data_IF_289075055174
#
_entry.id   IF_289075055174
#
_cell.length_a   1.000
_cell.length_b   1.000
_cell.length_c   1.000
_cell.angle_alpha   90.00
_cell.angle_beta   90.00
_cell.angle_gamma   90.00
#
_symmetry.space_group_name_H-M   'P 1'
#
loop_
_entity.id
_entity.type
_entity.pdbx_description
1 polymer ?
#
# COMPACT_ATOMS: atom_id res chain seq x y z
N UNK A 1 -23.04 3.16 -17.02
CA UNK A 1 -22.98 1.96 -16.07
C UNK A 1 -21.33 1.87 -15.78
N UNK A 2 -21.44 2.29 -14.38
CA UNK A 2 -19.78 2.10 -13.59
C UNK A 2 -19.42 0.75 -14.12
N UNK A 3 -18.03 0.70 -14.93
CA UNK A 3 -17.76 -0.48 -14.78
C UNK A 3 -16.84 -1.03 -13.61
N UNK A 4 -17.53 -2.56 -12.70
CA UNK A 4 -17.03 -3.32 -12.21
C UNK A 4 -15.72 -3.48 -12.05
N UNK A 5 -15.39 -2.87 -10.87
CA UNK A 5 -13.78 -2.89 -10.23
C UNK A 5 -13.44 -4.21 -9.96
N UNK A 6 -12.55 -4.87 -10.54
CA UNK A 6 -11.87 -6.13 -9.84
C UNK A 6 -11.17 -5.73 -8.66
N UNK A 7 -11.40 -7.26 -8.01
CA UNK A 7 -10.14 -7.29 -6.92
C UNK A 7 -8.85 -6.96 -7.62
N UNK A 8 -8.36 -7.58 -8.57
CA UNK A 8 -6.87 -7.46 -9.29
C UNK A 8 -6.83 -6.13 -9.57
N UNK A 9 -7.79 -5.57 -10.39
CA UNK A 9 -7.12 -3.96 -11.06
C UNK A 9 -7.31 -2.80 -9.42
N UNK A 10 -7.85 -3.35 -8.23
CA UNK A 10 -7.86 -2.75 -7.05
C UNK A 10 -6.26 -3.22 -6.75
N UNK A 11 -6.10 -4.58 -6.44
CA UNK A 11 -4.02 -4.36 -6.28
C UNK A 11 -3.27 -3.63 -7.13
N UNK A 12 -3.43 -3.67 -8.38
CA UNK A 12 -2.27 -3.12 -9.17
C UNK A 12 -2.87 -1.66 -9.08
N UNK A 13 -4.03 -0.65 -8.85
CA UNK A 13 -4.12 0.41 -8.28
C UNK A 13 -3.33 0.42 -7.18
N UNK A 14 -3.37 0.00 -6.31
CA UNK A 14 -2.62 0.22 -5.01
C UNK A 14 -0.73 -0.09 -5.19
N UNK A 15 -0.72 -1.41 -6.27
CA UNK A 15 0.65 -1.33 -6.70
C UNK A 15 1.14 -0.04 -7.02
N UNK A 16 0.84 0.39 -8.04
CA UNK A 16 1.06 1.36 -9.06
C UNK A 16 1.01 2.82 -8.07
N UNK A 17 0.42 3.12 -6.81
CA UNK A 17 0.45 4.01 -5.80
C UNK A 17 1.46 3.56 -4.98
N UNK A 18 1.72 2.76 -4.66
CA UNK A 18 2.90 2.46 -3.79
C UNK A 18 4.44 2.60 -4.51
N UNK A 19 4.41 2.42 -5.82
CA UNK A 19 5.37 2.93 -6.67
C UNK A 19 5.58 4.46 -6.98
N UNK A 20 4.53 5.23 -7.06
CA UNK A 20 4.35 6.52 -6.89
C UNK A 20 5.11 7.01 -5.69
N UNK A 21 4.34 6.44 -4.46
CA UNK A 21 5.07 6.74 -3.53
C UNK A 21 6.46 6.86 -3.07
N UNK A 22 6.85 5.63 -3.54
CA UNK A 22 8.76 5.54 -3.52
C UNK A 22 9.31 6.36 -4.55
N UNK A 23 8.71 7.13 -5.58
CA UNK A 23 8.74 7.91 -7.15
C UNK A 23 8.98 9.44 -6.19
N UNK A 24 8.47 9.46 -4.83
CA UNK A 24 8.65 11.48 -4.25
C UNK A 24 9.77 11.33 -3.45
N UNK A 25 10.11 12.62 -3.17
CA UNK A 25 11.23 12.58 -2.54
C UNK A 25 11.11 12.39 -1.26
N UNK A 26 12.60 11.92 -0.12
CA UNK A 26 12.28 11.44 0.55
C UNK A 26 11.58 11.75 1.61
N UNK A 27 11.32 12.97 1.81
CA UNK A 27 9.74 13.42 2.56
C UNK A 27 9.07 13.15 2.71
N UNK A 28 8.36 12.17 2.06
CA UNK A 28 7.57 11.51 2.26
C UNK A 28 7.38 9.91 1.92
N UNK A 29 8.37 9.09 2.35
CA UNK A 29 9.00 7.97 1.68
C UNK A 29 9.35 7.40 3.42
N UNK A 30 8.83 8.17 4.29
CA UNK A 30 8.86 7.12 5.90
C UNK A 30 7.77 6.47 6.32
N UNK A 31 7.00 5.82 4.98
CA UNK A 31 6.22 4.75 5.02
C UNK A 31 6.86 3.65 4.41
N UNK A 32 8.05 3.42 3.05
CA UNK A 32 8.50 2.60 3.06
C UNK A 32 10.07 2.80 3.63
N UNK A 33 10.56 3.12 4.81
CA UNK A 33 11.54 3.15 5.87
C UNK A 33 11.14 2.36 6.66
N UNK A 34 9.45 2.34 7.08
CA UNK A 34 9.10 1.53 8.20
C UNK A 34 8.40 0.12 7.79
N UNK A 35 9.09 -0.30 6.71
CA UNK A 35 9.36 -1.93 6.68
C UNK A 35 8.97 -2.75 8.17
N UNK A 36 9.95 -1.67 9.49
CA UNK A 36 10.16 -2.43 10.30
C UNK A 36 8.85 -1.82 11.42
N UNK A 37 7.84 -0.66 10.91
CA UNK A 37 6.85 -0.71 12.11
C UNK A 37 5.70 -0.24 11.03
N UNK A 38 4.74 -1.41 11.36
CA UNK A 38 3.28 -1.15 10.88
C UNK A 38 2.18 -0.10 10.17
N UNK A 39 2.86 1.26 9.88
CA UNK A 39 1.72 2.34 9.68
C UNK A 39 1.73 2.25 8.18
N UNK A 40 0.32 1.87 8.06
CA UNK A 40 -0.61 1.84 7.13
C UNK A 40 -0.60 3.72 6.63
N UNK A 41 -0.50 4.49 5.66
CA UNK A 41 -0.73 5.65 5.08
C UNK A 41 -2.10 6.24 6.09
N UNK A 42 -1.88 6.19 7.45
CA UNK A 42 -2.49 7.63 8.15
C UNK A 42 -0.87 8.41 7.50
N UNK A 43 -0.73 9.14 6.49
CA UNK A 43 0.32 10.23 6.68
C UNK A 43 -0.58 11.30 7.48
N UNK A 44 -0.27 11.42 8.66
CA UNK A 44 -0.54 12.62 9.41
C UNK A 44 0.57 13.40 8.60
N UNK A 45 0.30 14.61 7.73
CA UNK A 45 1.14 15.38 7.04
C UNK A 45 1.76 16.14 8.21
N UNK A 46 2.44 16.11 8.76
CA UNK A 46 3.20 16.20 10.15
C UNK A 46 4.07 17.70 9.28
N UNK A 47 3.33 18.64 9.76
CA UNK A 47 4.25 20.12 9.16
C UNK A 47 5.39 20.46 10.09
N UNK A 48 5.63 19.43 10.87
CA UNK A 48 7.08 19.72 11.29
C UNK A 48 8.13 18.49 11.68
N UNK A 49 9.45 18.55 10.82
CA UNK A 49 10.48 18.08 11.10
C UNK A 49 11.57 19.31 9.92
N UNK A 50 11.81 19.76 9.90
CA UNK A 50 13.11 20.58 9.85
C UNK A 50 14.05 19.74 10.06
N UNK A 51 14.41 18.62 9.20
CA UNK A 51 16.01 18.84 9.26
C UNK A 51 16.72 18.11 8.05
N UNK A 52 17.64 18.93 7.88
CA UNK A 52 19.11 17.95 6.97
C UNK A 52 19.60 16.75 6.52
N UNK A 53 19.17 16.70 5.11
CA UNK A 53 19.89 15.92 4.12
C UNK A 53 20.16 16.67 3.22
N UNK A 54 20.74 17.25 2.26
CA UNK A 54 21.26 18.11 1.14
C UNK A 54 20.97 17.76 -0.10
N UNK A 55 21.51 16.01 0.07
CA UNK A 55 22.00 14.94 -1.32
C UNK A 55 20.82 14.59 -1.80
N UNK A 56 19.74 14.10 -1.59
CA UNK A 56 18.80 13.83 -2.33
C UNK A 56 18.37 13.97 -3.57
N UNK A 57 18.98 13.51 -4.76
CA UNK A 57 18.62 13.89 -6.30
C UNK A 57 17.34 13.40 -5.88
N UNK A 58 16.28 14.53 -6.60
CA UNK A 58 15.07 14.54 -6.19
C UNK A 58 14.80 12.99 -7.40
N UNK A 59 13.65 11.74 -7.33
CA UNK A 59 13.02 10.95 -8.49
C UNK A 59 12.32 12.09 -9.21
N UNK A 60 12.33 11.75 -10.48
CA UNK A 60 11.63 12.39 -11.94
C UNK A 60 9.90 12.53 -11.12
N UNK A 61 10.23 14.01 -10.93
CA UNK A 61 8.32 14.54 -10.25
C UNK A 61 7.28 13.89 -11.04
N UNK A 62 6.28 13.14 -10.21
CA UNK A 62 5.72 12.58 -10.47
C UNK A 62 4.41 13.61 -11.25
N UNK A 63 3.88 12.91 -12.65
CA UNK A 63 2.94 14.02 -13.56
C UNK A 63 1.89 13.97 -12.66
N UNK A 64 1.41 15.35 -12.94
CA UNK A 64 -0.04 15.55 -11.93
C UNK A 64 -1.28 14.69 -11.91
N UNK A 65 -1.24 13.55 -13.50
CA UNK A 65 -2.04 12.32 -13.45
C UNK A 65 -1.86 11.74 -11.92
N UNK A 66 -0.77 11.52 -12.00
CA UNK A 66 -0.18 10.49 -11.05
C UNK A 66 0.07 11.10 -9.38
N UNK A 67 -0.05 12.11 -9.64
CA UNK A 67 -0.37 12.64 -8.44
C UNK A 67 -1.77 12.65 -8.03
N UNK A 68 -2.57 12.70 -8.93
CA UNK A 68 -4.05 12.67 -8.45
C UNK A 68 -4.71 11.40 -8.66
N UNK A 69 -3.58 10.08 -8.93
CA UNK A 69 -4.46 8.86 -8.87
C UNK A 69 -3.75 8.33 -7.99
N UNK A 70 -2.48 8.93 -7.29
CA UNK A 70 -2.20 8.44 -5.80
C UNK A 70 -2.98 8.88 -4.40
N UNK A 71 -3.50 10.24 -5.01
CA UNK A 71 -4.15 10.73 -3.59
C UNK A 71 -5.20 10.43 -3.96
N UNK A 72 -6.24 9.64 -4.71
CA UNK A 72 -7.59 9.68 -5.07
C UNK A 72 -7.05 7.69 -4.43
N UNK A 73 -5.68 7.06 -4.28
CA UNK A 73 -5.99 5.52 -3.86
C UNK A 73 -5.34 5.67 -2.68
N UNK A 74 -4.35 6.55 -2.47
CA UNK A 74 -3.63 5.68 -0.93
C UNK A 74 -3.96 6.91 -0.24
N UNK A 75 -3.21 8.69 -0.82
CA UNK A 75 -2.82 9.53 0.09
C UNK A 75 -4.29 10.51 0.82
N UNK A 76 -5.21 11.05 0.16
CA UNK A 76 -6.29 11.23 0.37
C UNK A 76 -7.52 11.10 1.48
N UNK A 77 -7.51 12.03 1.98
CA UNK A 77 -8.99 11.90 3.24
C UNK A 77 -9.84 11.20 2.57
N UNK A 78 -10.13 11.08 1.60
CA UNK A 78 -11.36 10.32 0.65
C UNK A 78 -11.10 8.96 -0.07
N UNK A 79 -9.35 8.87 0.06
CA UNK A 79 -8.61 7.64 -0.50
C UNK A 79 -9.49 6.35 -0.30
N UNK A 80 -9.16 5.36 -1.41
CA UNK A 80 -9.80 3.96 -2.08
C UNK A 80 -8.87 2.96 -0.68
N UNK A 81 -8.20 3.01 -0.08
CA UNK A 81 -7.20 2.37 0.69
C UNK A 81 -8.11 2.59 2.20
N UNK A 82 -7.94 3.71 2.51
CA UNK A 82 -9.22 3.92 3.52
C UNK A 82 -10.43 2.53 4.04
N UNK A 83 -10.64 2.09 3.10
CA UNK A 83 -11.87 0.77 2.80
C UNK A 83 -10.80 -0.31 3.57
N UNK A 84 -9.59 -0.28 3.88
CA UNK A 84 -8.95 -1.84 4.55
C UNK A 84 -9.28 -1.59 6.17
N UNK A 85 -9.95 -2.03 6.73
CA UNK A 85 -9.62 -2.41 8.31
C UNK A 85 -8.45 -2.13 9.49
N UNK A 86 -8.38 -1.46 9.88
CA UNK A 86 -7.52 -1.10 10.69
C UNK A 86 -6.32 -2.48 11.19
N UNK A 87 -7.03 -3.42 11.70
CA UNK A 87 -6.19 -4.68 12.09
C UNK A 87 -5.89 -5.47 10.30
N UNK A 88 -6.15 -4.75 9.54
CA UNK A 88 -5.63 -5.65 8.51
C UNK A 88 -4.23 -4.71 7.74
N UNK A 89 -4.32 -3.42 7.81
CA UNK A 89 -3.35 -2.27 7.07
C UNK A 89 -2.11 -2.77 7.30
N UNK A 90 -1.55 -2.84 8.29
CA UNK A 90 -0.09 -3.42 8.20
C UNK A 90 0.53 -5.08 7.68
N UNK A 91 -0.82 -5.61 7.67
CA UNK A 91 -0.64 -7.03 6.19
C UNK A 91 -0.74 -6.52 4.88
N UNK A 92 -1.64 -5.95 4.89
CA UNK A 92 -2.02 -5.40 3.31
C UNK A 92 -0.64 -4.73 3.00
N UNK A 93 0.13 -3.36 3.56
CA UNK A 93 0.70 -2.80 3.26
C UNK A 93 1.93 -3.15 2.99
N UNK A 94 2.49 -4.49 4.16
CA UNK A 94 3.34 -5.33 3.45
C UNK A 94 3.82 -6.37 2.14
N UNK A 95 2.11 -7.01 2.31
CA UNK A 95 1.73 -7.60 0.88
C UNK A 95 2.68 -6.69 -0.08
N UNK A 96 1.90 -5.42 -0.94
CA UNK A 96 1.93 -5.04 -1.37
C UNK A 96 3.22 -4.41 -1.85
N UNK A 97 4.21 -4.04 -0.49
CA UNK A 97 5.82 -3.57 -1.02
C UNK A 97 6.09 -5.32 -0.79
N UNK A 98 5.81 -6.04 -0.79
CA UNK A 98 6.86 -7.62 -0.88
C UNK A 98 6.37 -8.14 -2.60
N UNK A 99 5.28 -7.27 -3.03
CA UNK A 99 4.72 -8.09 -4.18
C UNK A 99 5.58 -7.13 -5.34
N UNK A 100 5.34 -5.50 -4.95
CA UNK A 100 6.52 -4.69 -5.83
C UNK A 100 7.73 -5.04 -5.67
N UNK A 101 8.59 -5.17 -4.98
CA UNK A 101 10.23 -5.22 -4.47
C UNK A 101 10.05 -6.57 -3.80
N UNK A 102 9.90 -7.69 -4.56
CA UNK A 102 9.99 -8.86 -4.08
C UNK A 102 11.54 -9.44 -3.41
N UNK A 103 12.24 -9.86 -2.24
CA UNK A 103 13.30 -9.99 -2.01
C UNK A 103 13.81 -11.20 -2.89
N UNK A 104 15.17 -12.12 -2.79
CA UNK A 104 16.05 -13.10 -3.49
C UNK A 104 14.98 -14.36 -3.26
N UNK A 105 13.81 -14.46 -2.10
CA UNK A 105 13.15 -15.21 -1.99
C UNK A 105 11.83 -15.66 -2.83
N UNK A 106 11.83 -14.16 -4.04
CA UNK A 106 10.47 -13.57 -4.31
C UNK A 106 9.15 -13.55 -3.75
N UNK A 107 8.25 -13.40 -4.18
CA UNK A 107 6.75 -12.84 -3.41
C UNK A 107 6.22 -14.67 -3.30
N UNK A 108 5.63 -14.87 -2.07
CA UNK A 108 4.92 -16.12 -2.18
C UNK A 108 4.14 -15.89 -0.57
N UNK A 109 3.26 -16.52 -0.28
CA UNK A 109 2.68 -16.74 1.20
C UNK A 109 3.25 -17.54 2.23
N UNK A 110 3.76 -18.42 1.91
CA UNK A 110 4.50 -19.08 2.73
C UNK A 110 5.49 -17.79 3.11
N UNK A 111 6.52 -16.95 2.53
CA UNK A 111 7.31 -16.31 2.79
C UNK A 111 6.61 -15.35 3.41
N UNK A 112 5.74 -14.43 3.47
CA UNK A 112 4.75 -13.52 3.89
C UNK A 112 4.41 -14.53 5.32
N UNK A 113 3.83 -14.91 5.05
CA UNK A 113 3.62 -16.08 6.89
C UNK A 113 4.98 -16.09 7.52
N UNK A 114 5.95 -16.57 7.10
CA UNK A 114 7.45 -16.43 8.05
C UNK A 114 7.49 -14.87 8.28
N UNK A 115 7.42 -13.65 7.13
CA UNK A 115 7.50 -12.40 7.79
C UNK A 115 6.43 -12.57 9.05
N UNK A 116 5.19 -12.20 9.00
CA UNK A 116 4.43 -12.15 9.86
C UNK A 116 4.55 -13.02 11.64
N UNK A 117 5.64 -14.03 11.47
CA UNK A 117 5.40 -14.76 12.51
C UNK A 117 6.56 -14.01 13.27
N UNK A 118 7.64 -14.07 12.10
CA UNK A 118 8.97 -12.67 12.50
C UNK A 118 8.75 -11.62 13.22
N UNK A 119 7.85 -11.08 12.75
CA UNK A 119 7.27 -9.34 13.52
C UNK A 119 6.34 -9.62 14.28
N UNK A 120 5.91 -10.63 14.22
CA UNK A 120 4.90 -11.14 15.82
C UNK A 120 5.85 -11.91 16.57
N UNK A 121 6.81 -11.79 16.51
CA UNK A 121 7.79 -12.89 17.63
C UNK A 121 7.17 -13.95 18.34
N UNK A 122 6.44 -14.32 17.61
CA UNK A 122 5.37 -15.82 18.23
C UNK A 122 5.00 -16.57 16.75
N UNK A 123 4.53 -17.70 17.05
CA UNK A 123 3.73 -18.40 16.09
C UNK A 123 2.46 -18.18 15.65
N UNK A 124 1.99 -17.59 14.44
CA UNK A 124 0.68 -17.65 14.07
C UNK A 124 -0.48 -18.58 14.97
N UNK A 125 -1.47 -18.18 15.18
CA UNK A 125 -2.61 -18.77 15.18
C UNK A 125 -3.30 -19.14 13.96
N UNK A 126 -2.93 -18.80 12.49
CA UNK A 126 -3.55 -19.12 11.58
C UNK A 126 -2.47 -19.50 10.51
N UNK A 127 -2.77 -19.99 9.15
CA UNK A 127 -2.27 -20.66 8.10
C UNK A 127 -2.34 -19.49 7.03
N UNK A 128 -0.98 -19.96 6.16
CA UNK A 128 -0.51 -19.02 5.37
C UNK A 128 -2.14 -19.17 4.17
N UNK A 129 -2.89 -19.68 4.06
CA UNK A 129 -4.02 -19.10 2.89
C UNK A 129 -5.06 -18.47 4.14
N UNK A 130 -4.93 -18.96 5.41
CA UNK A 130 -5.94 -17.51 6.23
C UNK A 130 -5.50 -16.43 6.05
N UNK A 131 -4.25 -15.78 5.83
CA UNK A 131 -3.23 -14.41 5.19
C UNK A 131 -3.92 -14.39 3.97
N UNK A 132 -3.95 -15.08 3.44
CA UNK A 132 -4.07 -14.89 2.20
C UNK A 132 -5.78 -14.61 1.45
N UNK A 133 -6.22 -15.03 2.25
CA UNK A 133 -8.16 -14.56 2.21
C UNK A 133 -8.35 -13.07 3.37
N UNK A 134 -7.47 -12.94 4.47
CA UNK A 134 -7.79 -11.84 4.71
C UNK A 134 -7.21 -10.38 3.83
N UNK A 135 -6.18 -10.67 3.46
CA UNK A 135 -5.79 -9.83 2.08
C UNK A 135 -6.70 -9.85 1.29
N UNK A 136 -6.72 -10.83 0.46
CA UNK A 136 -8.20 -10.94 -0.23
C UNK A 136 -9.15 -9.88 -0.06
N UNK A 137 -10.01 -10.28 0.70
CA UNK A 137 -10.85 -9.47 1.26
C UNK A 137 -10.90 -8.42 1.77
N UNK A 138 -9.54 -7.61 2.53
CA UNK A 138 -9.33 -6.37 2.27
C UNK A 138 -9.48 -5.62 1.12
N UNK A 139 -8.47 -5.89 0.10
CA UNK A 139 -8.53 -5.53 -1.10
C UNK A 139 -9.81 -4.95 -2.20
N UNK A 140 -10.52 -6.36 -1.70
CA UNK A 140 -11.76 -6.79 -2.13
C UNK A 140 -12.56 -5.11 -1.56
N UNK A 141 -12.57 -4.80 -0.76
CA UNK A 141 -13.19 -3.73 -0.04
C UNK A 141 -12.19 -2.68 -0.31
N UNK A 142 -11.45 -2.42 -0.69
CA UNK A 142 -10.77 -1.37 -1.81
C UNK A 142 -11.68 -0.97 -3.03
N UNK A 143 -11.88 -2.65 -3.81
CA UNK A 143 -12.68 -2.34 -5.11
C UNK A 143 -13.69 -2.13 -5.43
N UNK A 144 -14.66 -2.03 -3.95
CA UNK A 144 -15.83 -2.09 -3.59
C UNK A 144 -15.66 -0.10 -3.78
N UNK A 145 -14.83 -0.06 -2.91
CA UNK A 145 -14.47 1.82 -3.03
C UNK A 145 -14.21 2.50 -4.01
N UNK A 146 -13.53 1.57 -4.87
CA UNK A 146 -12.37 2.50 -6.33
C UNK A 146 -13.91 2.32 -7.09
N UNK A 147 -14.64 1.11 -7.12
CA UNK A 147 -15.81 1.59 -8.01
C UNK A 147 -17.42 3.00 -7.33
N UNK A 148 -17.29 2.95 -5.69
CA UNK A 148 -17.85 4.47 -5.52
C UNK A 148 -16.98 5.75 -5.90
N UNK A 149 -15.74 5.45 -5.85
CA UNK A 149 -15.35 6.83 -6.37
C UNK A 149 -15.02 6.87 -7.61
N UNK A 150 -15.54 6.24 -8.66
CA UNK A 150 -15.01 6.11 -9.83
C UNK A 150 -13.69 6.10 -10.75
N UNK A 151 -13.12 5.04 -10.04
CA UNK A 151 -11.70 5.06 -9.96
C UNK A 151 -11.16 4.03 -11.08
N UNK A 152 -12.47 2.99 -11.44
CA UNK A 152 -11.91 2.01 -12.31
C UNK A 152 -11.49 2.55 -13.63
N UNK A 153 -10.48 1.22 -14.18
CA UNK A 153 -9.78 1.59 -15.40
C UNK A 153 -10.90 2.46 -16.32
N UNK A 154 -10.62 3.62 -16.93
CA UNK A 154 -10.83 4.41 -17.97
C UNK A 154 -10.28 3.45 -18.69
N UNK A 155 -11.15 2.90 -19.51
CA UNK A 155 -10.95 2.04 -20.98
C UNK A 155 -10.37 3.38 -22.01
#
# INVERSE_FOLDING_TARGET
MAAMVTWQEAEDALIEAVECLAALPDRERSYLAAGSRSCWPAIVKDAQADYADADAVPSAPLSRRMMARLDAVLLGERAAALAVPEGHRALVGRVLVMKRWPGPEGFGWDVVFRGEERHAKAKLGVTSDALRKRYERAVGKVAVRMERLGLGSAD
#
